data_IF_202488322536
#
_entry.id   IF_202488322536
#
_cell.length_a   1.000
_cell.length_b   1.000
_cell.length_c   1.000
_cell.angle_alpha   90.00
_cell.angle_beta   90.00
_cell.angle_gamma   90.00
#
_symmetry.space_group_name_H-M   'P 1'
#
loop_
_entity.id
_entity.type
_entity.pdbx_description
1 polymer ?
#
# COMPACT_ATOMS: atom_id res chain seq x y z
N UNK A 1 11.47 23.96 8.23
CA UNK A 1 10.82 23.02 7.28
C UNK A 1 10.93 21.49 7.44
N UNK A 2 11.96 20.98 7.86
CA UNK A 2 12.11 19.97 7.94
C UNK A 2 11.43 18.92 9.30
N UNK A 3 11.26 20.16 10.42
CA UNK A 3 10.28 19.79 11.33
C UNK A 3 9.12 19.30 10.95
N UNK A 4 8.47 20.54 9.86
CA UNK A 4 7.22 20.73 9.15
C UNK A 4 6.26 19.66 8.53
N UNK A 5 7.30 18.92 7.96
CA UNK A 5 7.49 17.83 7.01
C UNK A 5 7.68 16.50 7.81
N UNK A 6 8.26 16.01 8.69
CA UNK A 6 7.91 15.27 9.33
C UNK A 6 6.88 15.12 10.39
N UNK A 7 6.47 16.32 11.04
CA UNK A 7 5.08 16.21 11.14
C UNK A 7 3.39 16.30 10.50
N UNK A 8 4.18 15.97 9.58
CA UNK A 8 2.93 15.52 7.99
C UNK A 8 2.93 16.63 7.38
N UNK A 9 3.23 17.59 7.13
CA UNK A 9 3.09 18.90 6.41
C UNK A 9 3.38 18.77 5.22
N UNK A 10 2.56 18.74 3.83
CA UNK A 10 2.78 18.78 2.81
C UNK A 10 3.75 19.70 2.36
N UNK A 11 4.05 19.67 0.48
CA UNK A 11 5.03 21.03 0.13
C UNK A 11 3.72 22.50 -0.09
N UNK A 12 2.96 22.43 0.00
CA UNK A 12 2.27 23.39 -0.29
C UNK A 12 1.53 23.88 1.23
N UNK A 13 1.28 22.90 1.88
CA UNK A 13 1.35 23.29 3.20
C UNK A 13 2.60 23.96 4.13
N UNK A 14 3.85 23.59 3.89
CA UNK A 14 4.87 24.15 4.04
C UNK A 14 4.78 25.79 3.37
N UNK A 15 5.01 25.63 2.34
CA UNK A 15 4.62 27.44 1.25
C UNK A 15 4.22 28.02 1.71
N UNK A 16 2.85 27.65 2.31
CA UNK A 16 1.77 28.77 2.32
C UNK A 16 2.01 29.28 3.83
N UNK A 17 2.51 28.63 4.81
CA UNK A 17 3.37 28.53 6.06
C UNK A 17 4.18 29.73 6.27
N UNK A 18 5.07 29.54 5.37
CA UNK A 18 5.90 30.50 5.02
C UNK A 18 5.75 31.71 4.37
N UNK A 19 4.63 31.52 3.26
CA UNK A 19 4.18 33.23 2.86
C UNK A 19 3.29 33.82 3.83
N UNK A 20 2.49 33.14 5.04
CA UNK A 20 2.23 33.67 6.11
C UNK A 20 3.02 34.43 6.55
N UNK A 21 4.33 33.85 7.51
CA UNK A 21 5.04 34.05 7.80
C UNK A 21 6.34 35.23 7.44
N UNK A 22 6.05 35.53 6.43
CA UNK A 22 6.34 36.52 5.51
C UNK A 22 8.56 36.00 4.93
N UNK A 23 8.52 34.52 5.11
CA UNK A 23 9.85 33.96 4.88
C UNK A 23 9.96 33.63 3.02
N UNK A 24 10.71 34.64 2.42
CA UNK A 24 11.40 35.06 0.93
C UNK A 24 12.11 34.07 0.46
N UNK A 25 12.48 34.01 -0.71
CA UNK A 25 13.83 32.46 -1.23
C UNK A 25 14.72 33.77 -1.58
N UNK A 26 15.65 32.76 -1.21
CA UNK A 26 17.11 33.02 -1.38
C UNK A 26 17.35 34.00 -2.30
N UNK A 27 17.94 35.18 -2.55
CA UNK A 27 18.31 35.61 -3.90
C UNK A 27 17.25 36.68 -4.47
N UNK A 28 16.21 36.24 -4.83
CA UNK A 28 15.63 37.04 -5.61
C UNK A 28 13.86 37.30 -4.77
N UNK A 29 14.18 37.59 -3.61
CA UNK A 29 13.01 37.68 -2.79
C UNK A 29 11.83 37.17 -2.55
N UNK A 30 11.45 35.99 -3.46
CA UNK A 30 10.17 35.84 -4.45
C UNK A 30 9.82 34.63 -3.29
N UNK A 31 8.29 34.78 -3.58
CA UNK A 31 8.03 33.78 -2.59
C UNK A 31 8.01 32.06 -2.69
N UNK A 32 7.72 31.38 -1.50
CA UNK A 32 8.25 30.04 -1.67
C UNK A 32 7.07 29.34 -2.33
N UNK A 33 7.34 28.42 -3.38
CA UNK A 33 6.89 27.77 -3.92
C UNK A 33 7.40 25.79 -3.81
N UNK A 34 6.02 24.96 -4.16
CA UNK A 34 6.37 23.88 -3.32
C UNK A 34 6.91 23.08 -4.07
N UNK A 35 7.67 23.29 -4.97
CA UNK A 35 8.64 22.63 -6.14
C UNK A 35 10.20 23.31 -5.39
N UNK A 36 9.91 24.24 -5.08
CA UNK A 36 11.39 24.91 -4.25
C UNK A 36 11.34 24.32 -2.81
N UNK A 37 10.51 24.54 -2.28
CA UNK A 37 10.44 23.32 -1.19
C UNK A 37 11.05 21.75 -0.98
N UNK A 38 10.07 21.00 -2.14
CA UNK A 38 10.95 19.60 -2.43
C UNK A 38 12.00 19.49 -3.03
N UNK A 39 12.80 20.69 -3.53
CA UNK A 39 13.93 20.52 -4.13
C UNK A 39 14.85 20.68 -2.63
N UNK A 40 14.50 21.63 -1.72
CA UNK A 40 15.26 21.76 -0.63
C UNK A 40 15.35 20.54 0.50
N UNK A 41 14.25 20.55 0.50
CA UNK A 41 13.59 18.73 1.47
C UNK A 41 14.85 17.61 0.86
N UNK A 42 14.66 17.26 -0.27
CA UNK A 42 15.00 15.99 -0.83
C UNK A 42 16.59 16.62 -1.38
N UNK A 43 17.56 17.51 -0.77
CA UNK A 43 18.47 17.52 -1.32
C UNK A 43 19.58 17.24 -0.25
N UNK A 44 20.82 16.09 -0.17
CA UNK A 44 21.59 15.83 0.90
C UNK A 44 22.68 16.76 0.69
N UNK A 45 22.62 18.44 0.23
CA UNK A 45 23.55 18.98 0.91
C UNK A 45 22.96 19.35 2.26
N UNK A 46 22.02 19.67 2.71
CA UNK A 46 21.38 20.14 3.99
C UNK A 46 22.44 18.98 5.27
N UNK A 47 22.72 17.94 4.77
CA UNK A 47 23.12 16.86 5.64
C UNK A 47 24.62 16.82 5.25
N UNK A 48 24.91 17.22 4.92
CA UNK A 48 26.87 17.79 4.48
C UNK A 48 27.53 17.04 2.85
N UNK A 49 26.23 16.39 2.45
CA UNK A 49 26.44 15.26 1.25
C UNK A 49 26.72 16.17 0.15
N UNK A 50 27.94 15.90 -0.89
CA UNK A 50 27.86 16.28 -2.23
C UNK A 50 27.87 15.09 -3.01
N UNK A 51 27.32 14.89 -3.52
CA UNK A 51 27.52 13.83 -4.99
C UNK A 51 27.76 15.00 -6.32
N UNK A 52 28.96 14.47 -7.03
CA UNK A 52 29.04 14.95 -8.18
C UNK A 52 28.08 14.27 -9.51
N UNK A 53 27.62 14.73 -10.56
CA UNK A 53 26.80 14.61 -11.12
C UNK A 53 27.65 14.99 -12.70
N UNK A 54 27.27 13.90 -13.94
CA UNK A 54 28.09 14.07 -15.15
C UNK A 54 26.63 13.93 -16.31
N UNK A 55 26.79 14.29 -16.90
CA UNK A 55 25.81 13.73 -18.27
C UNK A 55 26.10 13.35 -19.05
N UNK A 56 25.27 12.10 -18.93
CA UNK A 56 26.03 11.19 -19.87
C UNK A 56 24.36 10.99 -21.07
N UNK A 57 24.46 10.79 -22.27
CA UNK A 57 23.76 10.45 -22.71
C UNK A 57 22.53 11.67 -23.01
N UNK A 58 22.46 12.69 -22.23
CA UNK A 58 21.35 13.60 -21.96
C UNK A 58 20.52 13.77 -20.87
N UNK A 59 21.51 12.75 -19.36
CA UNK A 59 20.57 12.01 -18.50
C UNK A 59 21.51 12.20 -17.35
N UNK A 60 21.48 12.84 -16.25
CA UNK A 60 22.15 13.65 -15.08
C UNK A 60 22.67 12.46 -14.60
N UNK A 61 23.78 11.43 -14.36
CA UNK A 61 24.16 10.20 -13.74
C UNK A 61 24.95 11.12 -12.35
N UNK A 62 25.28 10.43 -11.63
CA UNK A 62 26.03 11.10 -10.64
C UNK A 62 27.61 10.01 -10.97
N UNK A 63 28.29 10.94 -10.97
CA UNK A 63 29.98 10.86 -10.91
C UNK A 63 30.39 10.63 -9.44
N UNK A 64 31.23 9.18 -9.45
CA UNK A 64 31.71 9.03 -8.54
C UNK A 64 31.17 8.71 -6.92
N UNK A 65 31.38 8.47 -5.80
CA UNK A 65 31.31 8.03 -4.37
C UNK A 65 30.41 9.78 -4.07
N UNK A 66 29.28 9.69 -3.05
CA UNK A 66 29.17 11.01 -2.56
C UNK A 66 30.32 10.80 -1.34
N UNK A 67 30.81 13.05 -1.41
CA UNK A 67 31.57 13.53 -0.48
C UNK A 67 31.27 13.90 0.75
N UNK A 68 31.47 13.24 1.74
CA UNK A 68 30.91 13.41 3.07
C UNK A 68 31.61 14.78 3.70
N UNK A 69 30.58 15.69 4.28
CA UNK A 69 31.07 16.67 5.14
C UNK A 69 31.96 17.98 3.91
N UNK A 70 31.70 17.88 2.61
CA UNK A 70 31.68 18.78 1.95
C UNK A 70 30.45 20.46 2.12
N UNK A 71 29.52 20.39 2.85
CA UNK A 71 28.60 21.15 3.13
C UNK A 71 28.41 21.62 4.72
N UNK A 72 28.54 22.59 5.26
CA UNK A 72 28.12 22.34 6.41
C UNK A 72 26.78 21.65 6.71
N UNK A 73 26.72 20.84 7.51
CA UNK A 73 25.47 19.91 8.25
C UNK A 73 24.57 21.26 8.61
N UNK A 74 23.27 21.32 8.04
CA UNK A 74 22.05 22.50 8.70
C UNK A 74 20.93 21.41 9.46
N UNK A 75 20.80 20.15 9.04
CA UNK A 75 19.86 19.25 9.55
C UNK A 75 20.46 18.29 9.79
N UNK A 76 19.93 17.19 11.32
CA UNK A 76 20.39 16.00 11.32
C UNK A 76 20.85 14.72 10.40
N UNK A 77 21.53 14.08 10.01
CA UNK A 77 21.44 12.60 9.46
C UNK A 77 20.03 12.07 9.50
N UNK A 78 19.45 11.59 10.63
CA UNK A 78 18.57 11.35 11.24
C UNK A 78 17.29 11.61 10.58
N UNK A 79 17.16 12.71 11.26
CA UNK A 79 15.73 13.52 10.63
C UNK A 79 15.81 14.06 9.38
N UNK A 80 16.71 14.20 8.76
CA UNK A 80 16.51 14.25 7.23
C UNK A 80 16.31 12.70 6.98
N UNK A 81 16.82 11.24 7.03
CA UNK A 81 16.25 10.08 6.47
C UNK A 81 14.98 9.95 6.80
N UNK A 82 14.58 10.36 8.37
CA UNK A 82 13.30 10.24 8.64
C UNK A 82 12.07 10.82 7.71
N UNK A 83 12.45 12.15 7.43
CA UNK A 83 11.41 12.96 6.56
C UNK A 83 11.44 12.14 5.14
N UNK A 84 13.00 11.72 4.52
CA UNK A 84 12.58 10.60 3.40
C UNK A 84 11.57 9.72 3.54
N UNK A 85 11.99 9.21 4.47
CA UNK A 85 10.90 7.91 4.93
C UNK A 85 9.69 7.88 4.72
N UNK A 86 9.33 9.12 5.59
CA UNK A 86 7.65 9.78 5.35
C UNK A 86 7.12 9.98 3.82
N UNK A 87 7.95 10.78 3.21
CA UNK A 87 7.42 11.29 1.66
C UNK A 87 7.69 9.85 0.86
N UNK A 88 8.45 9.10 1.63
CA UNK A 88 8.61 7.64 0.24
C UNK A 88 7.12 6.42 0.61
N UNK A 89 6.98 6.90 1.95
CA UNK A 89 5.44 5.92 2.68
C UNK A 89 4.25 6.91 1.94
N UNK A 90 4.30 8.09 1.66
CA UNK A 90 2.86 8.49 1.03
C UNK A 90 2.58 8.29 -0.55
N UNK A 91 1.77 7.59 -0.33
CA UNK A 91 1.09 6.79 -1.45
C UNK A 91 1.07 8.25 -2.79
N UNK A 92 1.48 6.91 -3.67
CA UNK A 92 1.75 7.99 -5.30
C UNK A 92 0.14 7.87 -5.64
N UNK A 93 -0.76 7.52 -4.84
CA UNK A 93 -2.20 7.48 -4.99
C UNK A 93 -2.14 9.51 -5.49
N UNK A 94 -2.20 9.91 -6.23
CA UNK A 94 -2.34 11.29 -6.32
C UNK A 94 -4.29 11.59 -6.51
N UNK A 95 -4.85 11.37 -5.58
CA UNK A 95 -6.09 11.70 -5.71
C UNK A 95 -6.57 11.55 -3.93
N UNK A 96 -6.76 12.95 -3.41
CA UNK A 96 -8.11 13.66 -2.69
C UNK A 96 -8.03 12.76 -0.92
N UNK A 97 -6.42 12.96 -0.37
CA UNK A 97 -6.35 12.93 0.92
C UNK A 97 -6.63 14.70 1.76
N UNK A 98 -6.44 15.32 0.83
CA UNK A 98 -6.33 16.93 0.99
C UNK A 98 -7.31 17.45 1.58
N UNK A 99 -7.79 17.58 2.95
CA UNK A 99 -8.62 18.87 3.76
C UNK A 99 -9.91 17.95 4.08
N UNK A 100 -10.60 17.08 3.98
CA UNK A 100 -11.64 16.26 4.57
C UNK A 100 -13.21 17.10 3.84
N UNK A 101 -13.06 17.63 2.62
CA UNK A 101 -13.92 18.06 1.81
C UNK A 101 -13.49 16.74 0.62
N UNK A 102 -14.39 15.33 0.74
CA UNK A 102 -14.88 14.36 -0.44
C UNK A 102 -15.74 14.84 -1.82
N UNK A 103 -14.73 15.78 -2.60
CA UNK A 103 -15.83 16.34 -3.72
C UNK A 103 -15.44 15.17 -4.68
N UNK A 104 -15.13 13.86 -4.93
CA UNK A 104 -15.07 13.56 -5.67
C UNK A 104 -15.12 11.96 -4.60
N UNK A 105 -16.24 10.84 -4.70
CA UNK A 105 -16.23 9.57 -3.45
C UNK A 105 -15.27 8.57 -4.38
N UNK A 106 -15.32 8.73 -5.73
CA UNK A 106 -14.76 7.42 -6.71
C UNK A 106 -13.39 7.63 -6.55
N UNK A 107 -12.29 8.53 -6.36
CA UNK A 107 -11.37 9.22 -6.38
C UNK A 107 -10.83 7.73 -6.43
N UNK A 108 -10.24 7.27 -7.58
CA UNK A 108 -9.11 6.40 -7.61
C UNK A 108 -9.60 5.38 -7.64
N UNK A 109 -10.63 5.01 -8.17
CA UNK A 109 -11.70 3.52 -8.10
C UNK A 109 -12.42 3.53 -9.96
N UNK A 110 -12.40 4.62 -10.29
CA UNK A 110 -13.32 4.47 -11.69
C UNK A 110 -12.13 4.21 -12.41
N UNK A 111 -12.30 3.73 -13.54
CA UNK A 111 -11.28 3.32 -14.99
C UNK A 111 -11.90 3.73 -16.44
N UNK A 112 -11.75 4.63 -17.37
CA UNK A 112 -11.96 4.36 -18.34
C UNK A 112 -11.96 2.95 -19.37
N UNK A 113 -12.69 2.63 -20.15
CA UNK A 113 -12.24 1.48 -21.17
C UNK A 113 -11.11 1.13 -21.56
N UNK A 114 -10.15 2.67 -22.15
CA UNK A 114 -9.18 2.51 -22.42
C UNK A 114 -7.96 2.38 -20.65
N UNK A 115 -8.80 1.48 -19.91
CA UNK A 115 -7.66 1.82 -18.79
C UNK A 115 -7.21 2.35 -17.25
N UNK A 116 -7.16 3.78 -18.21
CA UNK A 116 -7.09 5.01 -17.27
C UNK A 116 -7.92 4.97 -16.49
N UNK A 117 -7.05 6.39 -15.53
CA UNK A 117 -8.22 6.71 -14.42
C UNK A 117 -8.96 7.87 -14.67
N UNK A 118 -10.18 7.95 -14.38
CA UNK A 118 -11.25 8.74 -14.28
C UNK A 118 -10.97 10.08 -13.40
N UNK A 119 -10.73 11.27 -13.92
CA UNK A 119 -10.45 12.92 -13.06
C UNK A 119 -11.51 13.27 -13.19
N UNK A 120 -11.49 14.31 -12.00
CA UNK A 120 -12.78 14.72 -11.48
C UNK A 120 -12.23 16.64 -11.93
N UNK A 121 -12.95 16.84 -12.90
CA UNK A 121 -13.14 17.77 -12.96
C UNK A 121 -13.99 19.34 -12.87
N UNK A 122 -13.98 20.17 -12.44
CA UNK A 122 -15.15 21.70 -12.34
C UNK A 122 -14.94 22.29 -13.63
N UNK A 123 -15.72 22.07 -14.49
CA UNK A 123 -15.90 22.99 -15.69
C UNK A 123 -17.30 24.24 -15.45
N UNK A 124 -17.62 24.03 -14.19
CA UNK A 124 -18.51 25.22 -14.03
C UNK A 124 -17.44 26.89 -13.70
N UNK A 125 -18.68 27.33 -13.26
CA UNK A 125 -18.65 29.12 -12.98
C UNK A 125 -18.09 29.30 -11.96
N UNK A 126 -17.83 29.94 -11.31
CA UNK A 126 -17.79 30.40 -9.62
C UNK A 126 -19.18 30.63 -9.07
N UNK A 127 -19.38 29.96 -8.29
CA UNK A 127 -21.12 29.95 -7.77
C UNK A 127 -22.26 29.06 -8.70
N UNK A 128 -21.44 28.47 -9.28
CA UNK A 128 -22.40 27.49 -10.49
C UNK A 128 -21.23 26.12 -10.65
N UNK A 129 -20.89 25.79 -9.84
CA UNK A 129 -20.38 24.51 -10.16
C UNK A 129 -20.86 23.52 -10.97
N UNK A 130 -20.19 22.55 -11.70
CA UNK A 130 -20.17 21.85 -12.53
C UNK A 130 -19.05 20.91 -12.76
N UNK A 131 -19.78 19.29 -11.90
CA UNK A 131 -18.57 18.34 -11.74
C UNK A 131 -18.50 17.43 -13.11
N UNK A 132 -17.65 16.97 -13.45
CA UNK A 132 -17.68 15.91 -14.37
C UNK A 132 -16.20 14.69 -14.16
N UNK A 133 -16.45 13.54 -15.00
CA UNK A 133 -15.58 12.90 -14.74
C UNK A 133 -15.07 11.98 -15.85
N UNK A 134 -13.99 13.14 -15.85
CA UNK A 134 -13.43 13.26 -17.77
C UNK A 134 -11.94 12.02 -17.71
N UNK A 135 -11.88 11.46 -19.29
CA UNK A 135 -10.94 10.64 -19.28
C UNK A 135 -9.45 11.55 -19.43
N UNK A 136 -8.31 11.34 -18.68
CA UNK A 136 -7.12 12.22 -19.30
C UNK A 136 -7.02 12.13 -20.59
N UNK A 137 -6.84 10.57 -21.22
CA UNK A 137 -6.51 10.20 -22.59
C UNK A 137 -7.49 10.76 -23.59
N UNK A 138 -8.85 11.56 -23.20
CA UNK A 138 -9.27 12.19 -24.22
C UNK A 138 -8.58 13.23 -24.95
N UNK A 139 -7.69 14.48 -24.32
CA UNK A 139 -7.10 14.92 -25.23
C UNK A 139 -5.92 15.21 -25.78
N UNK A 140 -5.25 13.42 -25.26
CA UNK A 140 -3.78 12.74 -25.41
C UNK A 140 -3.99 12.30 -26.92
N UNK A 141 -4.96 10.83 -26.97
CA UNK A 141 -4.90 9.78 -27.33
C UNK A 141 -6.75 9.11 -28.44
N UNK A 142 -7.12 10.55 -27.91
CA UNK A 142 -8.68 10.29 -28.65
C UNK A 142 -9.68 9.98 -28.42
N UNK A 143 -9.83 9.14 -26.82
CA UNK A 143 -10.90 8.48 -25.99
C UNK A 143 -12.09 8.89 -26.50
N UNK A 144 -13.27 8.11 -26.52
CA UNK A 144 -14.03 8.57 -27.31
C UNK A 144 -15.03 8.89 -25.43
N UNK A 145 -14.78 8.58 -24.52
CA UNK A 145 -15.47 8.26 -23.75
C UNK A 145 -15.84 10.12 -23.02
N UNK A 146 -17.92 10.19 -23.17
CA UNK A 146 -18.27 11.32 -22.97
C UNK A 146 -17.81 11.46 -21.51
N UNK A 147 -18.09 13.41 -21.26
CA UNK A 147 -18.00 13.33 -19.98
C UNK A 147 -18.71 13.38 -19.06
N UNK A 148 -18.96 12.56 -18.33
CA UNK A 148 -20.15 12.11 -16.77
C UNK A 148 -20.14 12.99 -16.08
N UNK A 149 -21.45 13.70 -16.12
CA UNK A 149 -21.88 14.92 -15.20
C UNK A 149 -21.47 13.72 -13.84
N UNK A 150 -20.79 14.29 -12.93
CA UNK A 150 -20.82 13.28 -11.56
C UNK A 150 -21.34 13.75 -10.71
N UNK A 151 -22.46 14.72 -10.23
CA UNK A 151 -23.62 14.91 -9.83
C UNK A 151 -24.87 13.93 -10.24
N UNK A 152 -25.04 12.84 -11.60
CA UNK A 152 -25.76 12.18 -12.05
C UNK A 152 -24.86 10.87 -11.86
N UNK A 153 -23.34 10.76 -11.97
CA UNK A 153 -23.00 9.17 -11.82
C UNK A 153 -22.97 9.02 -10.47
N UNK A 154 -22.78 10.15 -9.14
CA UNK A 154 -22.59 9.27 -8.15
C UNK A 154 -24.03 8.67 -7.56
N UNK A 155 -25.11 9.26 -7.51
CA UNK A 155 -26.37 8.98 -6.91
C UNK A 155 -26.52 7.67 -7.23
N UNK A 156 -26.42 7.28 -8.89
CA UNK A 156 -26.68 5.69 -9.86
C UNK A 156 -25.90 4.93 -9.38
N UNK A 157 -24.40 5.52 -8.72
CA UNK A 157 -23.11 4.27 -8.82
C UNK A 157 -23.81 3.77 -7.25
N UNK A 158 -23.81 4.78 -6.42
CA UNK A 158 -24.55 4.30 -4.85
C UNK A 158 -25.07 3.76 -4.36
N UNK A 159 -26.61 3.95 -5.61
CA UNK A 159 -27.66 3.00 -5.72
C UNK A 159 -27.48 1.16 -6.19
N UNK A 160 -26.76 1.35 -7.08
CA UNK A 160 -26.02 -0.06 -7.75
C UNK A 160 -25.20 -0.54 -6.47
N UNK A 161 -24.13 -0.11 -6.21
CA UNK A 161 -23.45 -0.60 -4.85
C UNK A 161 -24.43 -0.81 -3.96
N UNK A 162 -25.39 -0.19 -3.15
CA UNK A 162 -26.24 -0.42 -2.02
C UNK A 162 -27.27 -1.98 -2.49
N UNK A 163 -27.61 -2.21 -3.86
CA UNK A 163 -28.30 -3.35 -4.28
C UNK A 163 -27.53 -4.32 -4.67
N UNK A 164 -25.85 -4.24 -5.30
CA UNK A 164 -25.09 -5.52 -4.65
C UNK A 164 -24.73 -5.68 -3.65
N UNK A 165 -24.80 -4.75 -2.50
CA UNK A 165 -24.14 -5.19 -1.11
C UNK A 165 -25.30 -6.16 -0.26
N UNK A 166 -26.30 -6.31 -0.88
CA UNK A 166 -27.12 -7.90 -0.54
C UNK A 166 -26.79 -8.96 -0.71
N UNK A 167 -26.40 -9.11 -2.10
CA UNK A 167 -25.92 -10.47 -2.70
C UNK A 167 -24.32 -10.90 -2.03
N UNK A 168 -23.42 -9.55 -2.33
CA UNK A 168 -22.15 -9.59 -1.87
C UNK A 168 -22.47 -9.93 0.12
N UNK A 169 -23.39 -9.45 0.45
CA UNK A 169 -23.52 -10.11 2.06
C UNK A 169 -24.07 -11.68 2.01
N UNK A 170 -24.51 -12.47 0.83
CA UNK A 170 -24.64 -13.56 1.07
C UNK A 170 -23.89 -14.14 0.37
N UNK A 171 -22.80 -14.34 -0.64
CA UNK A 171 -21.43 -14.55 -0.71
C UNK A 171 -20.44 -14.14 0.47
N UNK A 172 -20.85 -13.37 1.34
CA UNK A 172 -20.01 -13.23 2.64
C UNK A 172 -20.06 -14.24 3.44
N UNK A 173 -21.15 -14.44 3.54
CA UNK A 173 -21.29 -15.14 4.51
C UNK A 173 -20.75 -16.92 4.04
N UNK A 174 -20.67 -17.27 2.99
CA UNK A 174 -20.10 -18.34 2.27
C UNK A 174 -18.36 -18.22 2.23
N UNK A 175 -18.12 -17.27 1.77
CA UNK A 175 -16.54 -16.68 2.31
C UNK A 175 -16.14 -16.81 3.39
N UNK A 176 -16.55 -15.82 4.39
CA UNK A 176 -16.31 -16.40 5.80
C UNK A 176 -16.10 -17.48 6.54
N UNK A 177 -17.12 -18.15 5.97
CA UNK A 177 -16.83 -19.45 6.84
C UNK A 177 -15.86 -20.38 6.24
N UNK A 178 -15.62 -20.35 4.89
CA UNK A 178 -14.62 -20.64 3.75
C UNK A 178 -13.62 -20.09 4.70
N UNK A 179 -13.01 -18.85 4.73
CA UNK A 179 -12.06 -18.03 5.65
C UNK A 179 -11.52 -18.38 6.40
N UNK A 180 -12.40 -19.15 7.60
CA UNK A 180 -12.58 -19.36 8.96
C UNK A 180 -12.09 -20.80 9.12
N UNK A 181 -12.50 -21.47 8.15
CA UNK A 181 -11.85 -23.05 8.03
C UNK A 181 -10.44 -22.76 7.44
N UNK A 182 -10.00 -21.67 6.56
CA UNK A 182 -8.63 -21.99 5.92
C UNK A 182 -7.56 -21.23 7.46
N UNK A 183 -8.32 -20.62 8.21
CA UNK A 183 -7.35 -19.98 9.23
C UNK A 183 -7.12 -21.33 10.27
N UNK A 184 -8.26 -22.45 10.41
CA UNK A 184 -8.22 -23.10 11.42
C UNK A 184 -6.97 -24.53 10.67
N UNK A 185 -7.14 -24.32 9.35
CA UNK A 185 -5.79 -25.16 8.72
C UNK A 185 -4.46 -24.28 8.70
N UNK A 186 -4.70 -23.36 8.92
CA UNK A 186 -3.60 -23.13 9.35
C UNK A 186 -3.22 -23.03 9.96
N UNK A 187 -3.73 -23.39 11.36
CA UNK A 187 -3.25 -23.30 12.76
C UNK A 187 -3.02 -24.81 13.20
N UNK A 188 -3.50 -25.56 12.31
CA UNK A 188 -3.21 -27.24 12.67
C UNK A 188 -2.24 -27.35 11.77
N UNK A 189 -1.86 -27.05 10.66
CA UNK A 189 -0.68 -26.90 9.73
C UNK A 189 1.18 -26.65 10.68
N UNK A 190 0.56 -25.48 11.40
CA UNK A 190 1.90 -24.95 12.38
C UNK A 190 2.07 -25.93 13.58
N UNK A 191 0.45 -26.50 14.19
CA UNK A 191 0.43 -27.98 15.12
C UNK A 191 1.54 -28.83 14.71
N UNK A 192 1.44 -29.43 13.72
CA UNK A 192 1.86 -30.37 12.73
C UNK A 192 3.20 -30.23 12.77
N UNK A 193 4.09 -28.91 12.22
CA UNK A 193 5.19 -28.69 12.14
C UNK A 193 5.72 -28.60 13.35
N UNK A 194 5.36 -28.13 14.62
CA UNK A 194 6.22 -28.37 15.95
C UNK A 194 6.36 -29.37 16.27
N UNK A 195 5.42 -30.66 15.80
CA UNK A 195 4.83 -31.91 16.61
C UNK A 195 5.96 -32.71 15.60
N UNK A 196 6.45 -32.36 14.20
CA UNK A 196 7.31 -32.84 13.10
C UNK A 196 8.74 -32.08 13.92
N UNK A 197 8.81 -31.64 14.51
CA UNK A 197 10.11 -30.81 15.05
C UNK A 197 10.13 -31.69 15.84
N UNK A 198 9.41 -32.02 16.90
CA UNK A 198 9.66 -32.32 18.24
C UNK A 198 10.19 -34.07 17.58
N UNK A 199 9.07 -34.98 16.68
CA UNK A 199 9.62 -35.97 16.19
C UNK A 199 10.36 -36.10 15.83
N UNK A 200 11.76 -35.42 15.01
CA UNK A 200 12.82 -35.42 14.07
C UNK A 200 13.92 -35.18 15.79
N UNK A 201 13.29 -34.10 16.67
CA UNK A 201 14.63 -34.10 17.52
C UNK A 201 14.55 -35.61 18.70
N UNK A 202 13.51 -35.83 18.61
CA UNK A 202 13.22 -37.24 19.46
C UNK A 202 14.21 -38.74 18.77
N UNK A 203 14.12 -39.21 17.56
CA UNK A 203 14.75 -39.26 16.52
C UNK A 203 16.38 -39.09 16.30
N UNK A 204 16.56 -38.05 16.72
CA UNK A 204 18.46 -37.37 16.50
C UNK A 204 18.75 -38.15 17.90
N UNK A 205 18.11 -38.06 18.71
CA UNK A 205 18.65 -38.25 20.22
C UNK A 205 18.39 -39.42 20.43
N UNK A 206 17.60 -40.34 19.83
CA UNK A 206 17.95 -41.96 19.77
C UNK A 206 19.15 -42.72 19.08
N UNK A 207 19.27 -41.75 18.43
CA UNK A 207 20.29 -42.01 17.37
C UNK A 207 22.23 -41.41 18.20
N UNK A 208 21.98 -40.25 18.90
CA UNK A 208 23.03 -40.03 19.65
C UNK A 208 23.26 -40.61 21.15
N UNK A 209 21.98 -41.53 21.76
CA UNK A 209 22.08 -41.34 23.27
C UNK A 209 22.10 -42.74 23.53
N UNK A 210 22.53 -43.97 22.94
CA UNK A 210 21.74 -45.04 22.87
C UNK A 210 20.58 -45.00 23.15
N UNK A 211 19.60 -46.44 22.63
CA UNK A 211 18.29 -46.70 22.08
C UNK A 211 17.16 -46.79 23.55
N UNK A 212 17.24 -45.70 24.26
CA UNK A 212 16.81 -45.84 25.46
C UNK A 212 15.16 -45.99 25.19
N UNK A 213 14.59 -46.38 25.88
CA UNK A 213 12.96 -47.57 26.23
C UNK A 213 12.09 -45.84 25.82
N UNK A 214 12.67 -44.73 26.79
CA UNK A 214 11.84 -43.48 26.69
C UNK A 214 11.74 -42.84 25.63
N UNK A 215 13.29 -43.06 25.03
CA UNK A 215 12.63 -42.16 23.67
C UNK A 215 12.09 -43.05 22.47
N UNK A 216 11.54 -44.09 22.43
CA UNK A 216 10.98 -45.03 21.48
C UNK A 216 9.79 -44.16 21.96
N UNK A 217 9.51 -44.30 23.32
CA UNK A 217 8.13 -44.06 23.83
C UNK A 217 7.20 -42.73 23.40
N UNK A 218 8.41 -41.48 23.01
CA UNK A 218 8.63 -40.07 22.72
C UNK A 218 8.22 -40.28 21.81
N UNK A 219 9.19 -41.27 20.22
CA UNK A 219 8.64 -40.87 19.24
C UNK A 219 7.58 -41.66 18.62
N UNK A 220 7.06 -42.92 19.16
CA UNK A 220 5.92 -43.49 19.12
C UNK A 220 4.65 -42.47 19.24
N UNK A 221 4.75 -41.72 20.24
CA UNK A 221 3.83 -40.61 20.92
C UNK A 221 3.54 -39.65 19.79
N UNK A 222 4.81 -38.82 19.40
CA UNK A 222 4.77 -37.80 18.18
C UNK A 222 4.43 -38.62 17.21
N UNK A 223 4.83 -39.43 16.78
CA UNK A 223 4.29 -40.07 15.19
C UNK A 223 3.03 -40.17 15.23
N UNK A 224 2.00 -40.50 16.25
CA UNK A 224 0.83 -40.56 16.24
C UNK A 224 0.01 -39.86 16.45
N UNK A 225 0.66 -38.35 16.80
CA UNK A 225 0.09 -37.00 16.79
C UNK A 225 0.26 -36.37 16.10
N UNK A 226 1.42 -36.35 15.03
CA UNK A 226 1.28 -36.29 13.50
C UNK A 226 0.26 -36.63 12.72
N UNK A 227 0.13 -37.67 12.91
CA UNK A 227 -0.61 -38.81 11.97
C UNK A 227 -2.19 -38.43 12.15
N UNK A 228 -2.14 -38.23 13.34
CA UNK A 228 -3.62 -37.54 13.81
C UNK A 228 -3.88 -35.88 13.46
N UNK A 229 -3.20 -35.11 13.32
CA UNK A 229 -3.13 -33.91 12.54
C UNK A 229 -3.52 -33.92 10.77
N UNK A 230 -2.30 -35.06 10.45
CA UNK A 230 -2.57 -34.86 9.22
C UNK A 230 -3.91 -35.41 9.12
N UNK A 231 -4.61 -36.71 9.37
CA UNK A 231 -5.68 -36.64 8.99
C UNK A 231 -6.89 -35.64 8.86
N UNK A 232 -6.79 -34.96 9.98
CA UNK A 232 -8.04 -33.66 10.24
C UNK A 232 -7.30 -32.48 9.52
N UNK A 233 -6.18 -32.26 9.27
CA UNK A 233 -5.94 -31.41 7.65
C UNK A 233 -6.45 -32.18 6.52
N UNK A 234 -6.43 -33.03 6.25
CA UNK A 234 -6.98 -33.46 5.20
C UNK A 234 -8.14 -33.15 4.80
N UNK A 235 -9.36 -33.73 6.01
CA UNK A 235 -10.81 -33.27 6.01
C UNK A 235 -10.88 -31.96 6.00
N UNK A 236 -10.56 -31.59 7.10
CA UNK A 236 -10.46 -29.54 6.49
C UNK A 236 -10.49 -28.94 5.19
N UNK A 237 -9.06 -30.17 4.48
CA UNK A 237 -8.98 -29.65 2.93
C UNK A 237 -9.88 -30.07 2.18
N UNK A 238 -10.74 -31.24 2.04
CA UNK A 238 -11.84 -31.93 1.20
C UNK A 238 -13.15 -31.20 1.60
N UNK A 239 -13.32 -30.51 3.00
CA UNK A 239 -14.52 -29.59 3.18
C UNK A 239 -13.97 -28.29 2.52
N UNK A 240 -13.22 -27.80 2.42
CA UNK A 240 -12.80 -26.19 1.78
C UNK A 240 -13.11 -26.72 0.33
N UNK A 241 -12.19 -27.57 -0.35
CA UNK A 241 -12.71 -28.24 -1.93
C UNK A 241 -13.92 -28.22 -2.09
N UNK A 242 -14.56 -29.24 -1.26
CA UNK A 242 -16.18 -29.17 -1.63
C UNK A 242 -16.81 -28.14 -1.77
N UNK A 243 -16.55 -26.88 -0.45
CA UNK A 243 -17.36 -25.77 -0.46
C UNK A 243 -17.03 -24.93 -1.36
N UNK A 244 -15.97 -24.76 -2.31
CA UNK A 244 -15.39 -23.66 -3.62
C UNK A 244 -15.77 -24.36 -4.60
N UNK A 245 -15.98 -25.79 -4.65
CA UNK A 245 -16.88 -26.66 -5.88
C UNK A 245 -18.41 -25.93 -6.17
N UNK A 246 -18.90 -26.21 -4.84
CA UNK A 246 -20.17 -25.92 -4.71
C UNK A 246 -20.92 -24.52 -4.94
N UNK A 247 -19.74 -23.26 -4.61
CA UNK A 247 -19.76 -21.77 -5.09
C UNK A 247 -19.69 -21.94 -6.96
N UNK A 248 -18.81 -22.42 -7.60
CA UNK A 248 -18.50 -22.67 -8.50
C UNK A 248 -19.75 -23.09 -9.23
N UNK A 249 -20.60 -23.96 -9.01
CA UNK A 249 -21.79 -24.62 -9.91
C UNK A 249 -22.91 -23.39 -9.92
N UNK A 250 -22.99 -22.57 -8.71
CA UNK A 250 -24.04 -21.37 -8.58
C UNK A 250 -23.84 -19.86 -9.61
N UNK A 251 -22.51 -20.01 -10.07
CA UNK A 251 -21.61 -18.74 -11.02
C UNK A 251 -22.48 -19.42 -13.11
N UNK A 252 -22.73 -20.39 -12.85
CA UNK A 252 -23.33 -20.71 -14.56
C UNK A 252 -24.77 -20.91 -14.40
#
# INVERSE_FOLDING_TARGET
MFEMAKSGCGYEQIAKAFLEKGYKTFGKEADWRPAGIQAVIKSQAVIGVFQPHVIENGERVPDGEPILGYYPTIVSPALFEEVQHLIGTRSKHSGSYRKGTYSNLFSGVLRCQCGELLRYHNKGKAGNPRNYLVCPKQNITGCNLPNMLYDKVEPQLLQAVSLLSAVMGQRGAASEKTLALKDELAILQRKLELEAKKRNKAAQSMLELDDDAVFRELFTQCKANCQALEVQIHQLEDDITGRELSEKHLER
#
